data_IF_310458287143
#
_entry.id   IF_310458287143
#
_cell.length_a   1.000
_cell.length_b   1.000
_cell.length_c   1.000
_cell.angle_alpha   90.00
_cell.angle_beta   90.00
_cell.angle_gamma   90.00
#
_symmetry.space_group_name_H-M   'P 1'
#
loop_
_entity.id
_entity.type
_entity.pdbx_description
1 polymer ?
#
# COMPACT_ATOMS: atom_id res chain seq x y z
N UNK A 1 41.28 49.15 -0.66
CA UNK A 1 41.22 48.00 -0.46
C UNK A 1 40.08 47.55 -0.18
N UNK A 2 39.89 46.75 -0.94
CA UNK A 2 38.40 46.09 -0.77
C UNK A 2 38.17 45.37 -0.12
N UNK A 3 36.89 44.54 0.58
CA UNK A 3 36.94 43.60 1.47
C UNK A 3 36.81 42.23 1.04
N UNK A 4 37.20 41.59 1.68
CA UNK A 4 37.68 40.07 1.08
C UNK A 4 36.50 39.30 1.69
N UNK A 5 35.71 39.41 2.74
CA UNK A 5 35.05 38.59 3.25
C UNK A 5 33.54 38.69 3.15
N UNK A 6 32.68 39.09 1.87
CA UNK A 6 31.83 39.22 1.36
C UNK A 6 31.79 37.95 0.34
N UNK A 7 32.77 37.26 -0.38
CA UNK A 7 33.16 36.72 -1.56
C UNK A 7 33.09 35.10 -0.75
N UNK A 8 33.66 34.71 0.34
CA UNK A 8 33.25 33.54 0.78
C UNK A 8 31.75 33.24 1.20
N UNK A 9 31.28 34.14 1.73
CA UNK A 9 29.89 33.86 1.93
C UNK A 9 28.65 33.38 0.94
N UNK A 10 29.45 33.65 -0.48
CA UNK A 10 28.49 33.18 -1.63
C UNK A 10 28.48 32.13 -1.86
N UNK A 11 30.33 31.52 -1.93
CA UNK A 11 30.63 30.52 -2.45
C UNK A 11 29.65 29.02 -1.36
N UNK A 12 29.66 29.46 -0.54
CA UNK A 12 29.30 28.64 0.99
C UNK A 12 27.89 27.99 0.33
N UNK A 13 27.00 28.66 -0.54
CA UNK A 13 25.94 28.79 -0.55
C UNK A 13 25.06 27.74 -1.62
N UNK A 14 26.47 27.40 -2.47
CA UNK A 14 26.44 26.72 -3.98
C UNK A 14 26.36 25.79 -3.82
N UNK A 15 26.99 24.53 -2.52
CA UNK A 15 27.55 23.67 -2.26
C UNK A 15 26.30 22.52 -1.78
N UNK A 16 25.01 23.32 -1.35
CA UNK A 16 24.06 22.59 -0.97
C UNK A 16 22.70 21.98 -2.02
N UNK A 17 23.08 21.54 -3.50
CA UNK A 17 22.76 20.92 -4.35
C UNK A 17 22.93 19.93 -3.86
N UNK A 18 21.64 19.28 -2.78
CA UNK A 18 21.16 18.03 -2.19
C UNK A 18 21.26 17.35 -3.83
N UNK A 19 22.33 15.95 -4.00
CA UNK A 19 21.88 15.14 -4.92
C UNK A 19 20.63 14.08 -3.71
N UNK A 20 19.49 14.77 -3.91
CA UNK A 20 18.13 13.48 -3.53
C UNK A 20 18.97 12.06 -4.34
N UNK A 21 18.86 11.47 -3.55
CA UNK A 21 19.23 9.68 -4.24
C UNK A 21 17.90 9.77 -4.96
N UNK A 22 17.96 9.04 -6.10
CA UNK A 22 17.03 8.87 -6.93
C UNK A 22 16.38 7.18 -6.15
N UNK A 23 15.18 7.63 -6.01
CA UNK A 23 14.76 6.11 -5.31
C UNK A 23 15.03 5.02 -6.13
N UNK A 24 16.20 4.52 -5.75
CA UNK A 24 16.67 2.97 -6.76
C UNK A 24 15.57 1.83 -6.07
N UNK A 25 14.91 1.03 -7.39
CA UNK A 25 13.95 0.37 -6.99
C UNK A 25 14.26 -0.78 -6.88
N UNK A 26 13.60 -1.40 -5.39
CA UNK A 26 14.55 -2.01 -4.45
C UNK A 26 14.45 -3.71 -5.49
N UNK A 27 15.79 -4.12 -5.23
CA UNK A 27 15.81 -5.50 -6.17
C UNK A 27 14.49 -6.52 -5.59
N UNK A 28 14.69 -7.97 -6.23
CA UNK A 28 13.67 -8.72 -6.08
C UNK A 28 14.28 -9.75 -4.83
N UNK A 29 15.17 -9.74 -4.06
CA UNK A 29 16.38 -9.89 -3.54
C UNK A 29 16.37 -9.03 -1.59
N UNK A 30 15.86 -8.18 -2.09
CA UNK A 30 15.79 -6.91 -1.09
C UNK A 30 14.09 -7.11 -0.51
N UNK A 31 13.46 -6.86 -1.38
CA UNK A 31 11.92 -7.25 -1.29
C UNK A 31 11.50 -8.31 -0.78
N UNK A 32 11.98 -9.45 -1.34
CA UNK A 32 11.96 -10.80 -0.59
C UNK A 32 13.04 -10.97 1.27
N UNK A 33 13.70 -10.25 1.05
CA UNK A 33 14.10 -9.97 2.94
C UNK A 33 13.70 -9.01 3.53
N UNK A 34 12.73 -8.11 3.19
CA UNK A 34 11.77 -7.10 4.11
C UNK A 34 10.52 -7.97 3.91
N UNK A 35 9.97 -8.54 3.22
CA UNK A 35 8.51 -9.38 3.61
C UNK A 35 9.04 -10.33 4.66
N UNK A 36 9.93 -11.34 4.35
CA UNK A 36 10.18 -12.19 5.64
C UNK A 36 10.50 -11.52 6.82
N UNK A 37 11.27 -10.20 7.24
CA UNK A 37 11.15 -9.40 8.08
C UNK A 37 10.01 -8.93 8.65
N UNK A 38 9.50 -8.73 7.68
CA UNK A 38 8.16 -8.17 8.53
C UNK A 38 7.13 -9.13 8.20
N UNK A 39 7.15 -10.85 8.14
CA UNK A 39 6.12 -11.37 8.92
C UNK A 39 6.53 -11.83 9.65
N UNK A 40 8.19 -12.16 10.32
CA UNK A 40 9.03 -12.54 11.22
C UNK A 40 8.59 -11.76 12.43
N UNK A 41 8.52 -10.72 12.41
CA UNK A 41 8.05 -9.64 13.54
C UNK A 41 6.25 -9.47 13.64
N UNK A 42 5.40 -10.63 13.07
CA UNK A 42 3.95 -9.90 13.12
C UNK A 42 3.40 -10.93 14.07
N UNK A 43 3.02 -10.70 14.88
CA UNK A 43 2.50 -11.55 16.26
C UNK A 43 1.44 -12.67 15.77
N UNK A 44 0.96 -12.33 14.59
CA UNK A 44 -0.15 -13.10 14.26
C UNK A 44 0.08 -14.38 13.31
N UNK A 45 0.87 -13.86 12.33
CA UNK A 45 1.54 -15.06 11.42
C UNK A 45 2.95 -15.06 11.43
N UNK A 46 4.06 -14.64 12.02
CA UNK A 46 5.31 -14.54 12.50
C UNK A 46 5.62 -15.95 12.91
N UNK A 47 5.07 -16.91 13.29
CA UNK A 47 4.98 -18.39 14.03
C UNK A 47 4.59 -19.23 12.89
N UNK A 48 3.85 -18.60 11.89
CA UNK A 48 3.64 -19.49 10.56
C UNK A 48 4.96 -19.95 9.45
N UNK A 49 4.50 -21.39 9.13
CA UNK A 49 5.49 -22.05 8.02
C UNK A 49 5.35 -21.43 6.91
N UNK A 50 5.68 -20.13 6.88
CA UNK A 50 5.35 -19.37 5.29
C UNK A 50 6.98 -19.87 4.77
N UNK A 51 6.97 -20.17 3.36
CA UNK A 51 7.74 -19.72 2.26
C UNK A 51 7.75 -18.73 1.66
N UNK A 52 8.85 -17.73 1.29
CA UNK A 52 8.61 -16.84 1.02
C UNK A 52 9.56 -16.47 -0.16
N UNK A 53 9.10 -16.04 -1.13
CA UNK A 53 9.91 -16.17 -3.00
C UNK A 53 9.69 -14.80 -3.11
N UNK A 54 10.83 -13.75 -4.36
CA UNK A 54 10.04 -13.06 -5.63
C UNK A 54 10.85 -13.11 -6.33
N UNK A 55 10.14 -12.75 -7.27
CA UNK A 55 10.05 -12.69 -8.95
C UNK A 55 9.80 -11.89 -9.39
N UNK A 56 10.24 -10.86 -10.08
CA UNK A 56 10.14 -9.88 -11.43
C UNK A 56 9.34 -8.62 -10.17
N UNK A 57 9.71 -8.83 -9.09
CA UNK A 57 8.45 -8.21 -8.01
C UNK A 57 7.19 -8.85 -7.60
N UNK A 58 6.90 -9.63 -8.13
CA UNK A 58 6.05 -10.56 -7.65
C UNK A 58 6.59 -11.58 -6.45
N UNK A 59 5.76 -11.64 -4.95
CA UNK A 59 5.97 -12.54 -4.20
C UNK A 59 5.26 -13.49 -4.17
N UNK A 60 5.75 -14.47 -4.07
CA UNK A 60 5.12 -15.87 -3.96
C UNK A 60 5.39 -16.30 -2.55
N UNK A 61 3.75 -16.48 -2.32
CA UNK A 61 3.51 -16.84 -0.68
C UNK A 61 3.40 -18.27 -0.74
N UNK A 62 3.80 -19.57 0.07
CA UNK A 62 4.04 -20.99 -0.19
C UNK A 62 3.51 -21.11 1.01
N UNK A 63 2.78 -22.11 1.37
CA UNK A 63 2.59 -22.80 3.07
C UNK A 63 1.37 -22.80 3.49
N UNK A 64 1.38 -22.71 4.90
CA UNK A 64 -0.10 -23.15 5.91
C UNK A 64 -0.21 -21.78 6.66
N UNK A 65 -1.52 -21.06 6.30
CA UNK A 65 -2.25 -20.41 7.05
C UNK A 65 -3.06 -21.02 8.04
N UNK A 66 -3.11 -20.83 9.18
CA UNK A 66 -5.05 -21.60 9.75
C UNK A 66 -5.58 -20.95 9.61
N UNK A 67 -5.88 -19.38 9.41
CA UNK A 67 -7.46 -18.53 9.03
C UNK A 67 -6.92 -18.07 7.68
N UNK A 68 -8.58 -18.01 7.34
CA UNK A 68 -8.41 -16.82 6.40
C UNK A 68 -7.88 -15.31 6.76
N UNK A 69 -8.07 -15.09 8.17
CA UNK A 69 -7.47 -13.50 8.60
C UNK A 69 -5.85 -13.68 8.91
N UNK A 70 -5.36 -15.21 9.01
CA UNK A 70 -3.60 -15.29 8.42
C UNK A 70 -3.33 -14.82 7.01
N UNK A 71 -4.17 -15.51 6.45
CA UNK A 71 -4.13 -15.75 4.56
C UNK A 71 -4.12 -14.11 4.31
N UNK A 72 -5.03 -13.57 4.92
CA UNK A 72 -5.15 -12.29 4.18
C UNK A 72 -3.97 -11.11 4.99
N UNK A 73 -3.48 -11.34 6.34
CA UNK A 73 -2.48 -10.65 6.73
C UNK A 73 -1.18 -10.99 6.10
N UNK A 74 -0.59 -12.24 5.83
CA UNK A 74 0.14 -12.44 5.19
C UNK A 74 0.44 -11.52 3.90
N UNK A 75 -0.64 -12.07 2.92
CA UNK A 75 -0.85 -11.05 1.96
C UNK A 75 -0.81 -9.80 2.02
N UNK A 76 -1.40 -8.74 3.00
CA UNK A 76 -1.50 -7.69 3.42
C UNK A 76 0.54 -7.21 3.60
N UNK A 77 1.21 -7.83 4.48
CA UNK A 77 2.24 -7.57 4.82
C UNK A 77 3.32 -7.24 3.69
N UNK A 78 2.75 -8.64 2.74
CA UNK A 78 3.70 -8.93 1.35
C UNK A 78 3.33 -7.31 0.35
N UNK A 79 1.72 -7.15 -0.04
CA UNK A 79 1.32 -6.26 -1.02
C UNK A 79 2.04 -4.78 -0.27
N UNK A 80 2.05 -5.21 0.86
CA UNK A 80 2.77 -3.21 2.18
C UNK A 80 3.90 -3.34 1.70
N UNK A 81 4.77 -4.00 1.30
CA UNK A 81 6.41 -4.21 1.09
C UNK A 81 6.67 -2.92 -0.09
N UNK A 82 7.32 -2.56 0.11
CA UNK A 82 7.96 -1.11 -1.00
C UNK A 82 8.98 -2.33 -2.37
N UNK A 83 8.23 -1.59 -3.36
CA UNK A 83 8.76 -2.38 -4.41
C UNK A 83 7.81 -3.23 -5.26
N UNK A 84 6.90 -4.08 -4.31
CA UNK A 84 6.00 -5.27 -4.68
C UNK A 84 4.87 -4.82 -5.94
N UNK A 85 5.03 -5.62 -6.86
CA UNK A 85 3.71 -5.53 -7.81
C UNK A 85 2.68 -6.07 -7.36
N UNK A 86 2.59 -7.35 -7.41
CA UNK A 86 1.20 -8.07 -6.98
C UNK A 86 2.01 -9.24 -6.44
N UNK A 87 1.15 -9.93 -5.59
CA UNK A 87 1.47 -11.04 -4.27
C UNK A 87 0.78 -12.41 -5.00
N UNK A 88 1.33 -13.54 -5.14
CA UNK A 88 1.18 -14.79 -5.66
C UNK A 88 0.71 -16.05 -4.23
N UNK A 89 -0.82 -16.42 -4.44
CA UNK A 89 -1.08 -17.01 -2.88
C UNK A 89 -1.10 -17.98 -4.04
N UNK A 90 -1.25 -18.95 -5.08
CA UNK A 90 -1.24 -20.02 -5.56
C UNK A 90 -1.00 -21.23 -4.72
N UNK A 91 -0.07 -21.31 -3.67
CA UNK A 91 0.47 -22.32 -3.25
C UNK A 91 0.31 -21.95 -1.99
N UNK A 92 -0.46 -20.80 -1.62
CA UNK A 92 -1.06 -20.92 0.00
C UNK A 92 -2.00 -21.69 0.13
N UNK A 93 -2.11 -21.97 1.39
CA UNK A 93 -3.37 -23.39 1.75
C UNK A 93 -3.89 -23.07 3.03
N UNK A 94 -4.68 -23.00 3.50
CA UNK A 94 -5.13 -23.36 5.03
C UNK A 94 -4.82 -24.85 5.57
N UNK A 95 -5.30 -25.05 7.11
CA UNK A 95 -4.80 -26.20 7.32
C UNK A 95 -5.47 -27.38 7.32
N UNK A 96 -6.64 -27.24 6.66
CA UNK A 96 -7.67 -28.13 6.03
C UNK A 96 -7.20 -28.50 4.73
N UNK A 97 -6.31 -28.04 4.20
CA UNK A 97 -5.75 -28.59 2.71
C UNK A 97 -6.66 -27.42 1.93
N UNK A 98 -7.61 -26.22 2.24
CA UNK A 98 -8.43 -25.84 1.45
C UNK A 98 -7.82 -24.33 0.91
N UNK A 99 -7.85 -23.67 -0.15
CA UNK A 99 -7.66 -22.81 -0.69
C UNK A 99 -8.10 -21.58 0.47
N UNK A 100 -7.44 -20.13 0.34
CA UNK A 100 -8.21 -18.96 1.57
C UNK A 100 -9.44 -18.95 0.30
N UNK A 101 -10.12 -18.11 1.19
CA UNK A 101 -11.10 -17.14 0.41
C UNK A 101 -10.70 -16.38 -0.35
N UNK A 102 -11.27 -16.52 -1.51
CA UNK A 102 -10.76 -15.38 -2.56
C UNK A 102 -10.58 -13.66 -2.19
N UNK A 103 -12.08 -13.52 -1.19
CA UNK A 103 -12.27 -12.36 -0.85
C UNK A 103 -10.94 -11.96 -0.02
N UNK A 104 -10.46 -12.66 1.39
CA UNK A 104 -9.72 -12.77 2.10
C UNK A 104 -8.56 -12.17 1.66
N UNK A 105 -7.85 -12.79 0.42
CA UNK A 105 -6.54 -12.90 -0.15
C UNK A 105 -6.68 -11.32 -0.97
N UNK A 106 -7.90 -10.70 -1.81
CA UNK A 106 -8.34 -10.15 -2.22
C UNK A 106 -8.61 -8.37 -0.98
N UNK A 107 -8.92 -8.98 0.03
CA UNK A 107 -9.00 -7.90 1.40
C UNK A 107 -7.30 -7.44 1.72
N UNK A 108 -6.51 -8.22 1.53
CA UNK A 108 -5.25 -8.37 2.08
C UNK A 108 -4.48 -7.50 0.97
N UNK A 109 -4.44 -7.88 -0.31
CA UNK A 109 -3.69 -7.49 -1.08
C UNK A 109 -4.31 -5.49 -1.63
N UNK A 110 -5.51 -4.77 -1.04
CA UNK A 110 -6.14 -3.78 -0.89
C UNK A 110 -5.78 -3.16 0.29
N UNK A 111 -5.48 -3.83 1.40
CA UNK A 111 -4.91 -3.14 2.60
C UNK A 111 -3.34 -2.87 2.65
N UNK A 112 -2.69 -4.36 1.83
CA UNK A 112 -1.23 -4.16 1.75
C UNK A 112 -0.80 -2.33 1.41
N UNK A 113 -1.65 -2.17 -0.47
CA UNK A 113 -1.56 -1.19 -1.05
C UNK A 113 -1.83 0.17 0.17
N UNK A 114 -3.21 0.54 0.89
CA UNK A 114 -3.45 1.01 1.64
C UNK A 114 -2.23 2.21 2.12
N UNK A 115 -1.89 0.53 3.36
CA UNK A 115 -0.02 0.79 3.95
C UNK A 115 1.03 1.74 3.08
N UNK A 116 1.16 0.50 2.01
CA UNK A 116 2.43 1.16 1.14
C UNK A 116 1.72 2.90 0.94
N UNK A 117 0.87 3.22 0.82
CA UNK A 117 0.50 4.55 0.06
C UNK A 117 0.61 5.65 1.23
N UNK A 118 0.10 5.08 1.94
CA UNK A 118 -0.05 6.01 3.71
C UNK A 118 -1.25 6.53 3.54
N UNK A 119 -2.61 5.59 3.10
CA UNK A 119 -3.59 5.70 4.01
C UNK A 119 -3.85 5.29 4.56
N UNK A 120 -3.21 4.63 5.45
CA UNK A 120 -3.69 3.59 6.70
C UNK A 120 -2.13 2.83 7.26
N UNK A 121 -2.36 3.79 8.47
CA UNK A 121 -1.14 3.32 9.75
C UNK A 121 -1.01 1.68 9.92
N UNK A 122 -0.29 0.90 9.41
CA UNK A 122 -0.32 -0.12 9.68
C UNK A 122 -1.79 -0.51 9.95
N UNK A 123 -2.01 -1.64 11.25
CA UNK A 123 -3.13 -2.18 11.65
C UNK A 123 -4.95 -1.37 12.13
N UNK A 124 -4.45 0.23 12.12
CA UNK A 124 -4.88 1.02 12.07
C UNK A 124 -5.86 1.75 11.07
N UNK A 125 -6.15 1.34 10.15
CA UNK A 125 -7.20 1.69 8.91
C UNK A 125 -8.38 2.15 8.97
N UNK A 126 -8.82 3.15 9.09
CA UNK A 126 -9.84 4.08 8.82
C UNK A 126 -10.58 3.80 8.02
N UNK A 127 -11.02 2.77 7.02
CA UNK A 127 -11.18 2.70 5.55
C UNK A 127 -11.59 1.19 5.83
N UNK A 128 -12.49 0.97 6.15
CA UNK A 128 -13.14 -0.65 5.92
C UNK A 128 -13.44 -1.04 4.75
N UNK A 129 -12.68 -2.48 4.44
CA UNK A 129 -13.26 -2.79 3.33
C UNK A 129 -13.86 -4.40 3.52
N UNK A 130 -14.96 -4.72 2.62
CA UNK A 130 -16.10 -5.44 2.63
C UNK A 130 -16.16 -5.92 1.29
N UNK A 131 -15.83 -7.87 0.76
CA UNK A 131 -16.24 -7.51 -0.46
C UNK A 131 -17.31 -8.78 -0.02
N UNK A 132 -18.21 -8.54 -1.37
CA UNK A 132 -19.73 -9.23 -1.15
C UNK A 132 -19.77 -9.82 -2.94
N UNK A 133 -19.92 -10.99 -3.13
CA UNK A 133 -20.29 -11.37 -4.27
C UNK A 133 -18.88 -10.70 -5.81
N UNK A 134 -17.92 -10.53 -5.33
CA UNK A 134 -16.98 -9.47 -6.18
C UNK A 134 -16.91 -8.33 -6.03
N UNK A 135 -18.11 -7.75 -5.43
CA UNK A 135 -18.09 -6.39 -5.20
C UNK A 135 -17.50 -5.65 -4.02
N UNK A 136 -16.37 -4.54 -4.33
CA UNK A 136 -16.08 -4.15 -2.78
C UNK A 136 -16.05 -2.97 -2.25
N UNK A 137 -16.99 -3.10 -1.14
CA UNK A 137 -17.73 -2.04 -0.33
C UNK A 137 -16.70 -1.73 0.52
N UNK A 138 -16.43 0.50 0.09
CA UNK A 138 -15.54 0.99 1.08
C UNK A 138 -16.16 1.64 1.89
N UNK A 139 -15.80 1.53 2.72
CA UNK A 139 -16.75 2.81 3.50
C UNK A 139 -15.65 3.00 5.05
N UNK A 140 -15.28 4.28 5.98
CA UNK A 140 -15.07 5.04 6.93
C UNK A 140 -15.03 6.32 7.00
N UNK A 141 -14.26 6.94 7.62
CA UNK A 141 -14.14 8.16 8.30
C UNK A 141 -12.57 8.72 7.90
N UNK A 142 -12.90 9.67 6.58
CA UNK A 142 -11.42 10.29 5.31
C UNK A 142 -11.36 11.32 5.91
N UNK A 143 -10.33 12.34 5.78
CA UNK A 143 -9.82 13.62 6.33
C UNK A 143 -10.04 14.52 4.89
N UNK A 144 -10.22 13.87 3.78
CA UNK A 144 -10.72 14.81 2.66
C UNK A 144 -11.09 14.13 1.18
N UNK A 145 -11.55 14.84 0.68
CA UNK A 145 -12.06 14.00 -0.84
C UNK A 145 -11.13 13.31 -1.55
N UNK A 146 -9.48 13.73 -1.28
CA UNK A 146 -8.51 13.57 -2.13
C UNK A 146 -8.01 11.72 -1.50
N UNK A 147 -8.16 11.87 -0.47
CA UNK A 147 -7.95 11.01 0.46
C UNK A 147 -9.17 9.33 -0.30
N UNK A 148 -10.53 9.90 -0.30
CA UNK A 148 -10.93 9.31 -0.57
C UNK A 148 -10.96 8.62 -2.41
N UNK A 149 -10.56 9.45 -2.68
CA UNK A 149 -10.60 9.32 -4.30
C UNK A 149 -9.12 8.36 -4.81
N UNK A 150 -8.37 8.80 -3.75
CA UNK A 150 -6.82 7.94 -3.78
C UNK A 150 -7.14 6.34 -3.50
N UNK A 151 -8.22 6.06 -1.91
CA UNK A 151 -8.94 4.92 -1.82
C UNK A 151 -9.18 4.17 -3.27
N UNK A 152 -10.51 4.55 -3.77
CA UNK A 152 -10.73 4.43 -4.64
C UNK A 152 -9.76 3.83 -6.08
N UNK A 153 -9.47 5.02 -6.13
CA UNK A 153 -7.72 4.28 -7.93
C UNK A 153 -7.05 3.34 -7.19
N UNK A 154 -6.64 3.14 -6.08
CA UNK A 154 -5.42 2.09 -5.45
C UNK A 154 -6.53 0.81 -5.63
N UNK A 155 -8.19 0.83 -5.31
CA UNK A 155 -8.36 -0.40 -5.41
C UNK A 155 -8.57 -0.94 -6.42
N UNK A 156 -9.40 -0.18 -7.30
CA UNK A 156 -9.18 -0.50 -8.80
C UNK A 156 -8.14 -0.81 -9.32
N UNK A 157 -6.92 -0.30 -8.77
CA UNK A 157 -5.50 -1.21 -9.76
C UNK A 157 -5.41 -2.12 -8.96
N UNK A 158 -6.32 -3.17 -8.06
CA UNK A 158 -5.94 -4.47 -7.45
C UNK A 158 -6.37 -6.00 -9.05
N UNK A 159 -5.68 -6.41 -8.79
CA UNK A 159 -6.34 -7.65 -9.74
C UNK A 159 -7.20 -8.12 -9.73
N UNK A 160 -8.24 -8.29 -9.98
CA UNK A 160 -9.36 -9.21 -9.39
C UNK A 160 -10.54 -8.12 -8.68
N UNK A 161 -10.54 -6.97 -8.91
CA UNK A 161 -11.43 -5.81 -8.31
C UNK A 161 -12.19 -5.67 -9.40
N UNK A 162 -13.44 -5.97 -9.94
CA UNK A 162 -14.52 -5.18 -11.23
C UNK A 162 -15.15 -4.63 -10.50
N UNK A 163 -16.09 -4.66 -9.64
CA UNK A 163 -16.96 -3.00 -9.34
C UNK A 163 -16.44 -2.71 -7.34
N UNK A 164 -16.67 -1.09 -7.43
CA UNK A 164 -16.12 -0.21 -6.50
C UNK A 164 -17.81 0.34 -6.15
N UNK A 165 -17.68 0.14 -4.86
CA UNK A 165 -19.23 0.99 -4.23
C UNK A 165 -18.31 1.54 -3.10
N UNK A 166 -18.21 2.97 -3.05
CA UNK A 166 -17.59 3.85 -1.59
C UNK A 166 -18.50 4.54 -1.40
N UNK A 167 -18.82 4.89 0.15
CA UNK A 167 -19.28 5.48 0.84
C UNK A 167 -18.55 5.75 2.11
N UNK A 168 -18.11 7.35 2.00
CA UNK A 168 -16.94 7.21 3.25
C UNK A 168 -17.70 8.75 3.49
N UNK A 169 -17.66 8.87 4.59
CA UNK A 169 -17.32 10.28 5.68
C UNK A 169 -16.02 11.48 5.63
N UNK A 170 -16.71 12.31 5.69
CA UNK A 170 -15.27 13.25 5.59
C UNK A 170 -15.20 14.21 7.04
N UNK A 171 -14.13 13.92 7.65
CA UNK A 171 -14.15 13.90 9.07
C UNK A 171 -14.54 15.80 9.06
N UNK A 172 -13.70 16.00 8.31
CA UNK A 172 -14.02 18.05 8.57
C UNK A 172 -14.25 18.57 7.07
N UNK A 173 -15.16 19.72 7.15
CA UNK A 173 -15.94 20.38 6.02
C UNK A 173 -14.36 21.01 5.40
N UNK A 174 -14.10 20.07 4.07
CA UNK A 174 -13.42 20.69 3.44
C UNK A 174 -13.41 21.84 3.08
N UNK A 175 -12.44 22.88 3.82
CA UNK A 175 -12.46 24.78 3.18
C UNK A 175 -11.57 24.56 1.99
N UNK A 176 -11.97 24.77 0.66
CA UNK A 176 -11.20 25.04 -0.17
C UNK A 176 -10.72 26.23 0.45
N UNK A 177 -8.95 25.89 0.11
CA UNK A 177 -8.18 27.41 0.38
C UNK A 177 -8.18 28.10 -1.46
N UNK A 178 -9.04 28.80 -1.32
CA UNK A 178 -10.01 29.40 -2.64
C UNK A 178 -8.91 29.34 -3.85
N UNK A 179 -9.10 28.31 -4.88
CA UNK A 179 -8.76 28.76 -5.80
C UNK A 179 -9.39 27.82 -6.86
N UNK A 180 -9.89 28.80 -8.30
CA UNK A 180 -11.19 28.32 -9.33
C UNK A 180 -11.14 26.89 -9.32
N UNK A 181 -12.63 26.41 -9.46
CA UNK A 181 -12.82 25.18 -9.60
C UNK A 181 -12.55 25.05 -11.03
N UNK A 182 -12.35 23.41 -11.48
CA UNK A 182 -12.37 23.10 -12.71
C UNK A 182 -13.02 21.61 -12.45
N UNK A 183 -14.79 21.39 -12.37
CA UNK A 183 -15.38 20.20 -11.89
C UNK A 183 -14.98 19.63 -13.35
N UNK A 184 -14.33 18.21 -12.96
CA UNK A 184 -14.00 17.44 -14.29
C UNK A 184 -15.05 15.81 -13.20
N UNK A 185 -15.89 15.31 -14.63
CA UNK A 185 -16.51 13.88 -13.68
C UNK A 185 -14.95 13.32 -13.74
N UNK A 186 -15.11 12.28 -12.39
CA UNK A 186 -14.02 11.40 -11.96
C UNK A 186 -13.97 10.40 -12.68
N UNK A 187 -13.03 10.61 -13.55
CA UNK A 187 -11.89 9.52 -14.24
C UNK A 187 -10.50 9.82 -13.50
N UNK A 188 -10.22 8.47 -12.70
CA UNK A 188 -9.20 7.97 -12.47
C UNK A 188 -7.83 8.25 -14.02
N UNK A 189 -7.79 9.69 -14.12
CA UNK A 189 -6.35 10.19 -14.90
C UNK A 189 -5.17 9.69 -14.27
N UNK A 190 -4.89 8.79 -13.58
CA UNK A 190 -3.41 8.47 -12.80
C UNK A 190 -3.68 7.26 -12.42
N UNK A 191 -4.79 6.05 -13.01
CA UNK A 191 -4.61 4.81 -12.97
C UNK A 191 -4.44 4.18 -14.46
#
# INVERSE_FOLDING_TARGET
>A
MPSFKLFYLFVLLLTALSIQPLFAVPMDHEINFNVIGQIARDYQVGSLTIEVTTNKRIVHLRGVAYTNENASKLVQIAASTAGVNDVDTSQLTLEYGKAPASSSILIGKILGKYIRYDLCEKDRCKIKVVITRNIVFLSGVLRSPIEAQKAVCLTSSVKGVHEIVAKFKIAVPYRPRFSASVFHPIRCIWC
#
